data_IF_305255841378
#
_entry.id   IF_305255841378
#
_cell.length_a   1.000
_cell.length_b   1.000
_cell.length_c   1.000
_cell.angle_alpha   90.00
_cell.angle_beta   90.00
_cell.angle_gamma   90.00
#
_symmetry.space_group_name_H-M   'P 1'
#
loop_
_entity.id
_entity.type
_entity.pdbx_description
1 polymer ?
#
# COMPACT_ATOMS: atom_id res chain seq x y z
N UNK A 1 12.63 -5.89 17.05
CA UNK A 1 10.99 -6.03 16.76
C UNK A 1 10.17 -5.82 16.34
N UNK A 2 10.30 -6.49 15.35
CA UNK A 2 8.87 -6.73 13.64
C UNK A 2 8.23 -7.62 14.38
N UNK A 3 6.80 -7.00 14.86
CA UNK A 3 5.95 -7.97 15.08
C UNK A 3 5.72 -8.26 13.93
N UNK A 4 5.43 -9.97 13.75
CA UNK A 4 4.56 -10.59 12.44
C UNK A 4 3.07 -9.70 13.19
N UNK A 5 2.55 -9.09 12.36
CA UNK A 5 1.25 -8.79 12.34
C UNK A 5 0.45 -10.29 11.63
N UNK A 6 0.45 -11.28 13.14
CA UNK A 6 -0.90 -12.53 12.41
C UNK A 6 -2.12 -11.76 12.30
N UNK A 7 -2.84 -11.03 10.84
CA UNK A 7 -3.43 -10.34 10.78
C UNK A 7 -3.88 -9.94 9.20
N UNK A 8 -4.47 -9.85 8.47
CA UNK A 8 -4.64 -9.05 7.38
C UNK A 8 -5.31 -7.99 7.83
N UNK A 9 -3.93 -7.05 8.27
CA UNK A 9 -3.85 -5.54 8.70
C UNK A 9 -4.49 -4.60 6.58
N UNK A 10 -5.06 -4.16 6.79
CA UNK A 10 -5.53 -3.08 5.56
C UNK A 10 -5.11 -1.50 6.06
N UNK A 11 -4.85 -1.17 5.26
CA UNK A 11 -4.32 0.30 5.10
C UNK A 11 -5.57 1.23 3.90
N UNK A 12 -6.09 1.83 3.99
CA UNK A 12 -6.53 3.03 3.60
C UNK A 12 -5.73 4.44 3.13
N UNK A 13 -5.75 4.78 1.92
CA UNK A 13 -5.64 6.33 1.53
C UNK A 13 -6.47 7.12 2.18
N UNK A 14 -5.94 7.90 2.64
CA UNK A 14 -6.33 9.41 3.32
C UNK A 14 -6.36 10.39 2.41
N UNK A 15 -4.98 10.44 1.49
CA UNK A 15 -4.31 11.39 0.72
C UNK A 15 -4.31 10.76 -0.50
N UNK A 16 -4.21 11.98 -2.06
CA UNK A 16 -4.08 11.06 -2.99
C UNK A 16 -2.83 11.49 -3.11
N UNK A 17 -1.63 10.28 -3.83
CA UNK A 17 -0.43 10.59 -3.87
C UNK A 17 -0.46 10.14 -5.78
N UNK A 18 0.64 10.68 -6.28
CA UNK A 18 1.38 10.24 -7.65
C UNK A 18 2.78 10.37 -7.84
N UNK A 19 3.52 9.64 -8.30
CA UNK A 19 4.95 9.99 -9.10
C UNK A 19 4.92 8.66 -10.09
N UNK A 20 5.96 9.50 -11.00
CA UNK A 20 6.29 8.89 -12.14
C UNK A 20 7.96 8.32 -11.45
N UNK A 21 7.81 6.29 -11.55
CA UNK A 21 9.05 5.88 -11.43
C UNK A 21 10.16 5.98 -12.57
N UNK A 22 11.22 5.94 -12.47
CA UNK A 22 12.57 6.05 -13.32
C UNK A 22 12.32 5.22 -14.38
N UNK A 23 11.54 3.73 -14.44
CA UNK A 23 11.13 2.92 -15.17
C UNK A 23 9.63 3.66 -16.31
N UNK A 24 9.48 5.06 -16.14
CA UNK A 24 8.59 5.86 -16.47
C UNK A 24 7.42 5.74 -16.05
N UNK A 25 7.17 4.11 -15.08
CA UNK A 25 5.53 3.91 -14.34
C UNK A 25 5.20 4.89 -13.58
N UNK A 26 3.92 5.66 -14.15
CA UNK A 26 3.11 5.90 -13.36
C UNK A 26 2.43 5.20 -12.23
N UNK A 27 2.68 5.70 -11.12
CA UNK A 27 2.08 5.03 -9.67
C UNK A 27 1.36 5.92 -9.18
N UNK A 28 -0.18 5.75 -8.75
CA UNK A 28 -0.89 6.16 -8.43
C UNK A 28 -1.82 5.90 -7.04
N UNK A 29 -1.99 6.56 -6.46
CA UNK A 29 -3.22 5.98 -5.22
C UNK A 29 -4.26 6.97 -4.93
N UNK A 30 -5.48 6.84 -4.88
CA UNK A 30 -6.70 7.83 -4.25
C UNK A 30 -7.01 7.31 -3.32
N UNK A 31 -7.83 8.35 -2.69
CA UNK A 31 -8.64 8.49 -1.51
C UNK A 31 -9.67 7.15 -1.42
N UNK A 32 -9.73 6.58 -0.60
CA UNK A 32 -10.71 5.27 0.13
C UNK A 32 -9.80 3.84 -0.69
N UNK A 33 -8.85 3.94 -1.29
CA UNK A 33 -8.24 3.11 -1.46
C UNK A 33 -7.76 2.01 -0.50
N UNK A 34 -7.80 0.74 -0.61
CA UNK A 34 -7.81 -0.19 0.50
C UNK A 34 -6.58 -1.11 -0.69
N UNK A 35 -5.29 -0.97 0.71
CA UNK A 35 -4.45 -2.34 -0.08
C UNK A 35 -4.10 -3.06 1.70
N UNK A 36 -3.97 -4.37 1.42
CA UNK A 36 -3.17 -4.87 2.26
C UNK A 36 -2.10 -5.03 2.74
N UNK A 37 -1.67 -4.97 4.11
CA UNK A 37 -0.31 -4.83 4.54
C UNK A 37 0.38 -6.63 4.29
N UNK A 38 1.24 -6.43 3.59
CA UNK A 38 2.05 -7.44 3.30
C UNK A 38 3.33 -7.60 4.31
N UNK A 39 4.11 -6.49 4.69
CA UNK A 39 4.98 -6.23 5.50
C UNK A 39 5.61 -5.18 5.34
N UNK A 40 6.06 -4.55 6.53
CA UNK A 40 6.41 -3.50 7.12
C UNK A 40 8.27 -3.56 6.69
N UNK A 41 8.47 -2.87 5.49
CA UNK A 41 9.89 -3.35 5.16
C UNK A 41 10.74 -2.53 5.72
N UNK A 42 10.34 -1.02 5.79
CA UNK A 42 11.05 0.13 7.41
C UNK A 42 9.69 0.97 7.66
N UNK A 43 10.16 1.29 8.79
CA UNK A 43 9.44 2.37 9.53
C UNK A 43 8.45 3.59 8.04
N UNK A 44 9.15 3.72 6.95
CA UNK A 44 8.55 4.41 6.28
C UNK A 44 8.58 3.94 4.42
N UNK A 45 8.49 2.60 4.30
CA UNK A 45 8.88 1.77 2.98
C UNK A 45 7.76 0.82 3.56
N UNK A 46 6.34 0.43 2.76
CA UNK A 46 5.69 -0.63 2.93
C UNK A 46 5.13 -1.71 2.23
N UNK A 47 5.29 -2.61 1.84
CA UNK A 47 5.14 -3.29 0.94
C UNK A 47 3.28 -3.81 1.09
N UNK A 48 2.44 -3.39 0.39
CA UNK A 48 0.91 -3.35 -0.07
C UNK A 48 0.58 -4.45 -1.16
N UNK A 49 -0.23 -5.00 -1.25
CA UNK A 49 -0.90 -5.28 -2.52
C UNK A 49 -2.41 -4.77 -2.02
N UNK A 50 -2.44 -4.57 -3.61
CA UNK A 50 -3.87 -4.06 -3.77
C UNK A 50 -5.20 -4.61 -4.05
N UNK A 51 -6.17 -4.57 -2.98
CA UNK A 51 -7.11 -6.08 -3.24
C UNK A 51 -7.50 -5.62 -4.38
N UNK A 52 -7.57 -6.37 -5.88
CA UNK A 52 -8.20 -5.79 -6.70
C UNK A 52 -10.36 -6.35 -6.04
N UNK A 53 -10.74 -4.79 -5.79
CA UNK A 53 -12.05 -5.02 -5.18
C UNK A 53 -12.76 -6.01 -5.77
N UNK A 54 -13.25 -7.24 -5.59
CA UNK A 54 -14.37 -7.81 -5.96
C UNK A 54 -15.50 -7.31 -6.59
N UNK A 55 -15.43 -7.93 -7.83
CA UNK A 55 -16.28 -7.47 -9.13
C UNK A 55 -17.80 -7.65 -7.97
#
# INVERSE_FOLDING_TARGET
MAADVEGDVYVLVEHPFEYTGKDGRRVAIQPNERYRLLRRSTEHWWHVRREPGGR
#
